data_IF_832230049873
#
_entry.id   IF_832230049873
#
_cell.length_a   1.000
_cell.length_b   1.000
_cell.length_c   1.000
_cell.angle_alpha   90.00
_cell.angle_beta   90.00
_cell.angle_gamma   90.00
#
_symmetry.space_group_name_H-M   'P 1'
#
loop_
_entity.id
_entity.type
_entity.pdbx_description
1 polymer ?
#
# COMPACT_ATOMS: atom_id res chain seq x y z
N UNK A 1 2.00 16.47 2.97
CA UNK A 1 1.16 16.77 1.70
C UNK A 1 -0.16 16.25 1.81
N UNK A 2 -1.14 16.46 1.31
CA UNK A 2 -2.49 15.90 1.57
C UNK A 2 -3.26 15.42 -0.13
N UNK A 3 -3.07 14.78 -0.13
CA UNK A 3 -3.93 14.27 -1.62
C UNK A 3 -5.57 14.32 -1.45
N UNK A 4 -5.74 15.14 -2.34
CA UNK A 4 -7.44 15.19 -2.07
C UNK A 4 -8.09 14.54 -3.32
N UNK A 5 -9.28 13.90 -2.54
CA UNK A 5 -10.48 12.76 -3.04
C UNK A 5 -11.21 13.56 -3.51
N UNK A 6 -12.29 13.34 -4.14
CA UNK A 6 -13.19 13.37 -4.74
C UNK A 6 -14.29 12.92 -4.72
N UNK A 7 -14.03 11.12 -4.33
CA UNK A 7 -14.94 10.46 -4.47
C UNK A 7 -14.63 9.33 -3.24
N UNK A 8 -15.33 8.33 -3.49
CA UNK A 8 -14.89 6.85 -2.69
C UNK A 8 -14.51 5.62 -3.90
N UNK A 9 -15.09 6.05 -5.16
CA UNK A 9 -14.27 5.18 -6.34
C UNK A 9 -12.98 4.61 -5.82
N UNK A 10 -12.76 3.29 -6.61
CA UNK A 10 -11.60 2.77 -6.88
C UNK A 10 -10.24 3.45 -7.87
N UNK A 11 -9.24 3.87 -7.24
CA UNK A 11 -8.25 3.95 -8.27
C UNK A 11 -8.28 2.89 -8.91
N UNK A 12 -7.07 3.76 -10.73
CA UNK A 12 -7.13 3.13 -11.44
C UNK A 12 -5.96 1.97 -11.02
N UNK A 13 -5.20 1.89 -10.45
CA UNK A 13 -4.33 0.96 -9.49
C UNK A 13 -4.71 0.37 -8.87
N UNK A 14 -6.20 -0.32 -8.36
CA UNK A 14 -6.94 -1.18 -7.53
C UNK A 14 -7.17 -2.11 -8.78
N UNK A 15 -7.26 -1.81 -9.97
CA UNK A 15 -7.33 -2.52 -11.27
C UNK A 15 -6.43 -3.83 -11.00
N UNK A 16 -5.73 -3.36 -10.75
CA UNK A 16 -4.28 -4.74 -10.85
C UNK A 16 -3.16 -4.72 -9.39
N UNK A 17 -3.73 -4.35 -8.61
CA UNK A 17 -3.70 -4.52 -7.19
C UNK A 17 -4.38 -5.49 -6.47
N UNK A 18 -5.54 -4.87 -6.54
CA UNK A 18 -6.77 -5.76 -5.48
C UNK A 18 -6.87 -7.36 -6.21
N UNK A 19 -6.18 -8.05 -7.63
CA UNK A 19 -6.63 -9.24 -7.69
C UNK A 19 -5.70 -10.06 -7.30
N UNK A 20 -4.11 -9.74 -6.72
CA UNK A 20 -3.01 -9.78 -5.93
C UNK A 20 -3.37 -10.08 -4.08
N UNK A 21 -4.17 -9.13 -3.98
CA UNK A 21 -4.75 -8.81 -2.47
C UNK A 21 -5.40 -9.61 -2.34
N UNK A 22 -6.65 -10.27 -3.22
CA UNK A 22 -7.72 -10.85 -3.15
C UNK A 22 -7.19 -12.18 -3.15
N UNK A 23 -6.36 -13.06 -4.14
CA UNK A 23 -5.99 -14.20 -4.14
C UNK A 23 -4.83 -14.48 -2.94
N UNK A 24 -4.37 -13.82 -2.62
CA UNK A 24 -3.46 -13.52 -1.29
C UNK A 24 -4.56 -14.07 -0.09
N UNK A 25 -5.59 -13.24 0.05
CA UNK A 25 -6.55 -13.51 1.46
C UNK A 25 -7.63 -14.47 1.04
N UNK A 26 -7.95 -15.05 0.05
CA UNK A 26 -8.54 -16.75 -0.35
C UNK A 26 -8.16 -17.43 -0.13
N UNK A 27 -6.39 -17.35 -0.43
CA UNK A 27 -5.56 -18.93 -0.30
C UNK A 27 -4.94 -18.67 1.21
N UNK A 28 -5.36 -18.44 2.36
CA UNK A 28 -4.89 -18.43 3.41
C UNK A 28 -6.35 -18.89 4.98
N UNK A 29 -6.15 -19.49 5.88
CA UNK A 29 -6.91 -19.38 6.88
C UNK A 29 -6.55 -18.22 7.64
N UNK A 30 -7.49 -17.43 8.37
CA UNK A 30 -7.13 -16.31 9.05
C UNK A 30 -7.60 -16.71 10.72
N UNK A 31 -6.81 -16.34 11.96
CA UNK A 31 -7.43 -16.37 12.80
C UNK A 31 -8.36 -15.60 13.51
N UNK A 32 -7.99 -14.13 13.27
CA UNK A 32 -9.24 -13.59 13.93
C UNK A 32 -9.59 -12.41 12.75
N UNK A 33 -9.31 -12.65 11.42
CA UNK A 33 -10.21 -11.61 10.44
C UNK A 33 -9.98 -10.08 10.93
N UNK A 34 -8.86 -9.40 11.19
CA UNK A 34 -8.78 -8.31 11.61
C UNK A 34 -7.66 -7.52 10.62
N UNK A 35 -8.16 -6.42 9.82
CA UNK A 35 -7.50 -5.57 8.93
C UNK A 35 -6.59 -4.49 8.87
N UNK A 36 -5.68 -3.79 8.73
CA UNK A 36 -5.51 -2.77 9.02
C UNK A 36 -4.95 -2.06 7.75
N UNK A 37 -5.33 -1.08 7.25
CA UNK A 37 -5.22 0.12 5.98
C UNK A 37 -4.39 1.05 6.04
N UNK A 38 -3.15 1.08 5.97
CA UNK A 38 -1.86 2.08 6.21
C UNK A 38 -1.90 3.33 4.90
N UNK A 39 -2.56 4.12 5.18
CA UNK A 39 -2.91 4.93 3.59
C UNK A 39 -3.74 4.62 2.90
N UNK A 40 -5.31 4.78 3.82
CA UNK A 40 -6.43 4.25 3.10
C UNK A 40 -7.25 5.10 2.31
N UNK A 41 -6.40 6.29 1.97
CA UNK A 41 -7.41 7.12 0.99
C UNK A 41 -8.94 7.37 1.24
N UNK A 42 -9.13 7.09 0.64
CA UNK A 42 -10.63 7.48 0.53
C UNK A 42 -11.64 5.97 0.77
N UNK A 43 -10.92 4.80 1.55
CA UNK A 43 -11.51 3.62 1.99
C UNK A 43 -11.94 2.84 0.96
N UNK A 44 -11.81 2.73 0.01
CA UNK A 44 -12.06 1.85 -1.38
C UNK A 44 -11.76 0.58 -0.89
N UNK A 45 -9.99 0.33 -0.46
CA UNK A 45 -9.14 -0.74 0.12
C UNK A 45 -10.00 -1.51 1.36
N UNK A 46 -10.48 -0.44 2.14
CA UNK A 46 -10.97 -1.12 3.34
C UNK A 46 -12.17 -1.79 3.07
N UNK A 47 -13.55 -0.75 2.19
CA UNK A 47 -14.43 -1.40 2.22
C UNK A 47 -14.67 -2.61 1.26
N UNK A 48 -13.53 -2.87 0.08
CA UNK A 48 -12.99 -4.41 -0.01
C UNK A 48 -13.05 -5.37 0.65
N UNK A 49 -12.05 -5.04 1.81
CA UNK A 49 -11.82 -6.26 2.72
C UNK A 49 -12.66 -6.46 3.59
N UNK A 50 -13.54 -5.57 4.00
CA UNK A 50 -14.51 -5.63 4.78
C UNK A 50 -15.88 -6.57 4.20
N UNK A 51 -16.05 -6.38 2.70
CA UNK A 51 -16.54 -7.03 2.05
C UNK A 51 -16.18 -8.46 1.79
N UNK A 52 -15.25 -8.89 1.89
CA UNK A 52 -14.38 -10.46 2.61
C UNK A 52 -14.68 -10.70 3.91
N UNK A 53 -15.23 -10.16 4.59
CA UNK A 53 -15.43 -10.36 6.15
C UNK A 53 -14.35 -9.86 6.74
N UNK A 54 -13.86 -9.51 6.97
CA UNK A 54 -12.35 -8.78 7.73
C UNK A 54 -13.20 -7.36 8.36
N UNK A 55 -12.72 -7.15 9.53
CA UNK A 55 -12.92 -6.31 10.67
C UNK A 55 -11.65 -4.80 10.37
N UNK A 56 -12.48 -4.17 9.72
CA UNK A 56 -11.21 -2.99 8.91
C UNK A 56 -11.06 -1.92 10.03
N UNK A 57 -9.83 -1.20 10.16
CA UNK A 57 -9.38 -0.26 10.55
C UNK A 57 -8.49 0.41 9.31
N UNK A 58 -8.77 1.84 8.67
CA UNK A 58 -7.58 2.61 7.87
C UNK A 58 -7.42 3.85 8.68
N UNK A 59 -6.42 4.15 7.88
CA UNK A 59 -5.55 5.48 8.34
C UNK A 59 -4.82 5.78 7.14
N UNK A 60 -5.78 7.27 6.92
CA UNK A 60 -4.77 8.24 5.98
C UNK A 60 -4.53 9.64 6.89
N UNK A 61 -3.70 10.59 6.25
CA UNK A 61 -3.26 12.03 6.48
C UNK A 61 -4.48 12.96 5.58
N UNK A 62 -4.95 12.01 4.68
CA UNK A 62 -5.69 13.37 4.05
C UNK A 62 -6.99 13.51 4.25
N UNK A 63 -7.19 14.52 4.37
CA UNK A 63 -8.53 14.45 5.79
C UNK A 63 -9.74 14.19 4.59
N UNK A 64 -9.86 15.00 2.96
CA UNK A 64 -10.39 14.65 1.90
C UNK A 64 -11.19 13.27 1.90
N UNK A 65 -9.64 12.60 1.72
CA UNK A 65 -10.18 10.68 1.94
C UNK A 65 -10.55 10.15 2.97
N UNK A 66 -10.24 10.52 4.00
CA UNK A 66 -10.98 9.72 5.29
C UNK A 66 -12.65 10.29 5.93
N UNK A 67 -13.06 11.31 5.21
CA UNK A 67 -14.27 11.97 4.81
C UNK A 67 -15.11 11.00 3.81
N UNK A 68 -14.93 10.85 2.89
CA UNK A 68 -15.49 10.23 1.96
C UNK A 68 -15.37 8.45 2.48
N UNK A 69 -14.21 7.98 2.88
CA UNK A 69 -14.34 7.12 3.35
C UNK A 69 -15.49 6.69 4.27
N UNK A 70 -15.85 7.49 5.75
CA UNK A 70 -16.55 7.29 6.08
C UNK A 70 -18.29 7.83 5.85
N UNK A 71 -18.29 8.70 4.89
CA UNK A 71 -19.22 9.04 4.13
C UNK A 71 -20.07 7.61 3.75
N UNK A 72 -19.18 7.57 2.85
CA UNK A 72 -19.55 6.07 1.98
C UNK A 72 -19.45 5.17 2.70
N UNK A 73 -18.88 4.59 3.53
CA UNK A 73 -18.65 3.16 3.93
C UNK A 73 -18.62 3.00 5.69
N UNK A 74 -19.53 3.01 6.21
CA UNK A 74 -19.96 3.71 7.49
C UNK A 74 -19.99 2.06 8.43
N UNK A 75 -20.02 1.23 7.57
CA UNK A 75 -19.27 -0.16 8.36
C UNK A 75 -17.79 -0.06 8.50
N UNK A 76 -16.85 0.79 7.96
CA UNK A 76 -15.44 0.63 8.11
C UNK A 76 -14.49 1.74 9.22
N UNK A 77 -14.02 1.53 9.74
CA UNK A 77 -12.94 2.49 10.48
C UNK A 77 -12.23 2.86 10.03
N UNK A 78 -12.55 4.37 9.53
CA UNK A 78 -11.68 5.23 8.91
C UNK A 78 -11.04 6.71 9.45
N UNK A 79 -9.78 6.81 10.12
CA UNK A 79 -9.73 7.93 10.61
C UNK A 79 -8.65 8.63 10.45
N UNK A 80 -8.18 9.68 10.52
CA UNK A 80 -6.80 10.77 10.32
C UNK A 80 -5.68 9.86 11.14
N UNK A 81 -4.45 9.81 10.52
CA UNK A 81 -3.39 9.11 11.34
C UNK A 81 -2.07 9.14 10.17
N UNK A 82 -1.05 8.90 10.72
CA UNK A 82 0.28 9.06 9.80
C UNK A 82 0.53 8.01 10.01
N UNK A 83 1.74 7.38 8.70
CA UNK A 83 1.94 6.36 8.71
C UNK A 83 3.89 6.56 9.76
N UNK A 84 3.81 7.73 10.36
CA UNK A 84 5.24 7.93 11.04
C UNK A 84 4.66 7.34 12.70
N UNK A 85 3.06 7.30 12.96
CA UNK A 85 3.21 7.14 14.59
C UNK A 85 3.08 6.04 14.78
N UNK A 86 2.78 6.12 16.17
CA UNK A 86 3.11 4.57 17.01
C UNK A 86 1.52 4.10 16.99
N UNK A 87 1.14 3.69 15.50
CA UNK A 87 0.03 3.16 15.46
C UNK A 87 -0.31 1.58 15.90
N UNK A 88 0.85 1.18 15.89
CA UNK A 88 0.40 -0.27 16.84
C UNK A 88 0.30 -0.27 18.75
N UNK A 89 0.76 0.88 19.09
CA UNK A 89 0.04 1.15 20.29
C UNK A 89 -0.93 1.93 19.81
N UNK A 90 -1.45 2.42 19.69
CA UNK A 90 -2.91 2.80 19.29
C UNK A 90 -3.88 1.72 19.41
N UNK A 91 -4.07 1.09 17.98
CA UNK A 91 -4.50 0.17 17.20
C UNK A 91 -4.88 -1.44 17.53
N UNK A 92 -3.50 -1.70 18.06
CA UNK A 92 -2.55 -3.26 18.39
C UNK A 92 -2.13 -3.50 16.91
N UNK A 93 -2.28 -4.98 16.75
CA UNK A 93 -1.73 -5.99 16.07
C UNK A 93 -2.91 -6.48 15.03
N UNK A 94 -2.26 -6.56 13.86
CA UNK A 94 -3.61 -6.98 13.06
C UNK A 94 -3.14 -8.25 12.22
N UNK A 95 -3.82 -9.33 11.66
CA UNK A 95 -3.75 -10.50 11.14
C UNK A 95 -3.32 -10.22 9.59
N UNK A 96 -3.89 -8.95 8.94
CA UNK A 96 -3.42 -8.39 7.79
C UNK A 96 -3.31 -6.59 7.85
N UNK A 97 -1.76 -6.65 6.95
CA UNK A 97 -1.59 -5.04 7.14
C UNK A 97 -1.74 -4.85 5.72
N UNK A 98 -2.65 -3.49 5.26
CA UNK A 98 -2.17 -3.38 3.59
C UNK A 98 -1.70 -2.23 3.65
N UNK A 99 -0.84 -2.04 2.69
CA UNK A 99 -0.26 -0.54 2.20
C UNK A 99 -0.14 -0.31 0.77
N UNK A 100 -1.35 0.10 -0.04
CA UNK A 100 -0.83 0.25 -1.80
C UNK A 100 -0.87 1.84 -2.39
N UNK A 101 0.36 1.49 -2.81
CA UNK A 101 0.92 3.31 -3.35
C UNK A 101 0.91 4.19 -2.69
N UNK A 102 1.24 3.80 -1.32
CA UNK A 102 1.73 4.87 -0.41
C UNK A 102 2.92 4.74 -0.10
N UNK A 103 4.07 4.07 -0.23
CA UNK A 103 5.52 4.14 0.23
C UNK A 103 6.35 5.42 -0.57
N UNK A 104 6.04 5.47 -1.73
CA UNK A 104 6.70 6.28 -2.90
C UNK A 104 6.53 7.70 -2.64
N UNK A 105 5.53 8.03 -1.41
CA UNK A 105 4.91 9.66 -1.30
C UNK A 105 5.74 9.88 0.28
N UNK A 106 6.26 8.89 0.92
CA UNK A 106 7.21 8.49 2.15
C UNK A 106 8.40 9.22 2.13
N UNK A 107 8.98 10.80 2.65
CA UNK A 107 9.92 10.97 3.06
C UNK A 107 11.13 10.24 3.91
N UNK A 108 10.44 9.45 4.64
CA UNK A 108 11.30 8.63 5.68
C UNK A 108 10.24 7.14 5.90
N UNK A 109 11.15 6.34 4.60
CA UNK A 109 10.74 5.04 4.10
C UNK A 109 10.96 4.36 5.06
N UNK A 110 11.81 4.19 6.07
CA UNK A 110 12.45 3.15 6.71
C UNK A 110 10.95 3.52 8.28
N UNK A 111 10.67 4.82 8.78
CA UNK A 111 10.44 5.10 9.61
C UNK A 111 8.77 4.23 9.36
N UNK A 112 8.05 4.86 7.99
CA UNK A 112 6.95 3.99 7.48
C UNK A 112 6.66 2.51 7.27
N UNK A 113 8.23 2.12 6.86
CA UNK A 113 8.21 0.31 6.83
C UNK A 113 8.13 -0.36 8.55
N UNK A 114 8.86 0.73 9.40
CA UNK A 114 8.93 -0.01 10.75
C UNK A 114 7.54 0.09 11.06
N UNK A 115 6.48 1.18 11.15
CA UNK A 115 5.38 1.18 11.28
C UNK A 115 4.53 0.08 11.13
N UNK A 116 4.31 -0.34 9.32
CA UNK A 116 3.94 -0.93 8.82
C UNK A 116 4.13 -2.45 9.28
N UNK A 117 5.61 -2.62 9.88
CA UNK A 117 5.95 -3.78 10.60
C UNK A 117 5.31 -4.13 11.88
N UNK A 118 5.49 -3.62 12.50
CA UNK A 118 4.65 -3.01 13.54
C UNK A 118 3.44 -3.81 13.83
N UNK A 119 2.73 -3.26 12.88
CA UNK A 119 1.12 -3.45 13.30
C UNK A 119 1.02 -4.84 12.25
N UNK A 120 1.76 -5.92 11.88
CA UNK A 120 1.95 -7.26 11.83
C UNK A 120 1.57 -7.95 13.07
N UNK A 121 0.55 -8.51 13.12
CA UNK A 121 0.59 -9.73 14.16
C UNK A 121 1.69 -11.04 13.89
N UNK A 122 2.09 -11.96 15.51
CA UNK A 122 2.83 -12.76 15.01
C UNK A 122 1.79 -13.70 14.20
N UNK A 123 2.24 -14.50 12.91
CA UNK A 123 1.68 -14.89 11.46
C UNK A 123 0.86 -14.61 11.21
N UNK A 124 0.80 -13.20 11.57
CA UNK A 124 0.42 -12.67 10.22
C UNK A 124 1.19 -11.96 9.09
N UNK A 125 0.70 -11.36 8.03
CA UNK A 125 1.04 -10.48 7.22
C UNK A 125 0.83 -9.46 6.79
N UNK A 126 1.70 -8.77 6.07
CA UNK A 126 1.81 -7.70 5.31
C UNK A 126 1.83 -7.62 3.75
N UNK A 127 1.14 -6.68 2.80
CA UNK A 127 0.50 -6.94 1.87
C UNK A 127 0.84 -5.32 1.29
N UNK A 128 2.09 -4.55 0.63
CA UNK A 128 2.58 -3.16 0.25
C UNK A 128 3.31 -3.45 -0.85
N UNK A 129 2.27 -2.37 -1.78
CA UNK A 129 2.45 -2.00 -3.02
C UNK A 129 3.24 -0.49 -2.88
N UNK A 130 4.09 -0.58 -4.16
CA UNK A 130 4.27 0.61 -4.74
C UNK A 130 5.13 0.66 -6.41
N UNK A 131 5.03 1.61 -7.41
CA UNK A 131 5.54 1.24 -8.40
C UNK A 131 6.89 1.10 -8.94
N UNK A 132 6.45 -0.29 -10.20
CA UNK A 132 7.83 -1.18 -10.16
C UNK A 132 8.52 0.06 -11.11
N UNK A 133 10.37 0.47 -10.33
CA UNK A 133 11.50 0.75 -11.42
C UNK A 133 12.35 -0.17 -11.50
N UNK A 134 12.23 -0.90 -12.61
CA UNK A 134 13.28 -1.87 -12.98
C UNK A 134 13.77 -1.53 -13.58
N UNK A 135 15.64 -1.64 -13.86
CA UNK A 135 16.35 -1.57 -14.96
C UNK A 135 15.52 -1.40 -16.64
N UNK A 136 14.97 -2.60 -16.66
CA UNK A 136 14.48 -2.43 -18.04
C UNK A 136 13.22 -1.86 -18.99
N UNK A 137 12.59 -1.59 -17.80
CA UNK A 137 11.33 -0.33 -17.20
C UNK A 137 11.95 0.94 -17.56
N UNK A 138 12.90 1.51 -16.80
CA UNK A 138 13.24 2.69 -16.68
C UNK A 138 13.54 2.43 -18.27
N UNK A 139 14.85 1.83 -18.58
CA UNK A 139 15.42 2.01 -19.97
C UNK A 139 14.43 1.77 -21.42
N UNK A 140 13.29 1.42 -21.33
CA UNK A 140 12.04 1.78 -22.13
C UNK A 140 12.57 3.03 -22.38
N UNK A 141 11.86 3.81 -21.02
CA UNK A 141 10.61 4.82 -20.77
C UNK A 141 12.17 6.18 -21.49
N UNK A 142 13.05 5.79 -21.31
CA UNK A 142 14.44 6.67 -21.73
C UNK A 142 13.99 6.81 -23.14
N UNK A 143 14.59 5.62 -23.72
CA UNK A 143 14.33 5.41 -24.94
C UNK A 143 13.54 5.87 -25.80
N UNK A 144 11.95 6.11 -25.42
CA UNK A 144 11.15 6.25 -26.14
C UNK A 144 10.58 7.44 -25.34
N UNK A 145 11.24 8.10 -24.74
CA UNK A 145 10.87 10.10 -23.85
C UNK A 145 9.55 10.19 -23.81
N UNK A 146 9.24 8.89 -22.62
CA UNK A 146 8.52 9.17 -21.95
C UNK A 146 8.94 8.83 -20.43
N UNK A 147 10.09 9.64 -20.09
CA UNK A 147 10.06 9.73 -18.71
C UNK A 147 9.55 10.88 -18.30
N UNK A 148 9.42 12.59 -18.63
CA UNK A 148 8.39 12.96 -17.97
C UNK A 148 7.10 12.94 -17.89
N UNK A 149 6.27 11.99 -18.99
CA UNK A 149 5.15 11.94 -18.68
C UNK A 149 4.96 10.75 -17.43
N UNK A 150 5.76 9.66 -17.55
CA UNK A 150 5.85 8.94 -16.66
C UNK A 150 6.34 9.50 -15.04
N UNK A 151 7.36 10.14 -15.17
CA UNK A 151 7.37 10.54 -13.47
C UNK A 151 7.08 12.00 -13.21
N UNK A 152 6.36 12.63 -13.44
CA UNK A 152 4.95 13.40 -13.33
C UNK A 152 5.88 14.55 -12.54
N UNK A 153 7.10 15.45 -12.72
CA UNK A 153 7.43 16.44 -12.02
C UNK A 153 6.98 17.51 -11.57
N UNK A 154 5.99 18.04 -12.22
CA UNK A 154 5.04 19.38 -11.91
C UNK A 154 3.87 18.37 -11.16
N UNK A 155 3.83 17.73 -10.99
CA UNK A 155 2.55 16.79 -9.67
C UNK A 155 3.01 17.04 -8.17
N UNK A 156 2.34 18.20 -7.96
CA UNK A 156 2.37 18.28 -6.26
C UNK A 156 1.57 16.96 -5.35
N UNK A 157 2.52 16.36 -4.71
CA UNK A 157 2.72 15.49 -3.55
C UNK A 157 2.89 13.96 -4.92
N UNK A 158 3.51 13.87 -5.65
CA UNK A 158 3.72 13.07 -6.59
C UNK A 158 4.70 12.09 -6.08
N UNK A 159 5.15 11.39 -6.68
CA UNK A 159 6.31 10.27 -6.32
C UNK A 159 7.78 10.91 -5.72
N UNK A 160 8.44 10.53 -4.87
CA UNK A 160 9.80 10.68 -4.35
C UNK A 160 10.33 9.97 -4.16
N UNK A 161 10.17 8.90 -4.07
CA UNK A 161 11.06 7.25 -3.95
C UNK A 161 10.88 6.27 -4.98
N UNK A 162 11.49 5.82 -5.82
CA UNK A 162 11.67 5.06 -6.89
C UNK A 162 12.11 3.27 -6.76
N UNK A 163 11.19 2.62 -6.32
CA UNK A 163 11.68 1.41 -5.69
C UNK A 163 12.13 0.10 -6.82
N UNK A 164 13.07 -0.54 -7.00
CA UNK A 164 13.38 -1.48 -7.62
C UNK A 164 13.02 -2.75 -6.90
N UNK A 165 12.82 -4.04 -6.84
CA UNK A 165 12.61 -4.91 -6.39
C UNK A 165 13.54 -5.09 -5.02
N UNK A 166 15.09 -4.92 -5.61
CA UNK A 166 16.29 -5.12 -5.45
C UNK A 166 16.04 -3.85 -3.26
N UNK A 167 16.00 -2.89 -3.89
CA UNK A 167 15.69 -1.63 -3.07
C UNK A 167 14.80 -1.63 -2.07
N UNK A 168 13.76 -2.32 -2.42
CA UNK A 168 12.17 -2.49 -1.31
C UNK A 168 12.48 -3.68 -0.77
N UNK A 169 13.19 -5.05 -1.27
CA UNK A 169 13.47 -5.84 -0.67
C UNK A 169 14.57 -5.56 0.74
N UNK A 170 15.74 -4.80 0.29
CA UNK A 170 16.94 -4.32 1.06
C UNK A 170 16.19 -3.27 1.90
N UNK A 171 14.83 -2.27 2.02
CA UNK A 171 14.67 -1.69 3.01
C UNK A 171 13.36 -2.40 3.92
N UNK A 172 12.39 -3.44 3.39
CA UNK A 172 11.86 -4.56 4.15
C UNK A 172 12.26 -5.30 5.07
N UNK A 173 13.80 -5.51 4.50
CA UNK A 173 14.86 -6.73 5.65
C UNK A 173 15.71 -5.58 6.68
N UNK A 174 16.01 -4.80 6.39
CA UNK A 174 16.52 -3.51 7.31
C UNK A 174 15.70 -3.76 8.38
N UNK A 175 14.22 -3.41 8.10
CA UNK A 175 12.98 -2.89 8.80
C UNK A 175 12.46 -4.33 9.94
N UNK A 176 12.83 -5.64 9.24
CA UNK A 176 12.63 -6.57 10.14
C UNK A 176 11.97 -7.59 9.36
N UNK A 177 11.53 -7.24 8.37
CA UNK A 177 10.75 -8.55 7.40
C UNK A 177 11.55 -9.73 7.02
N UNK A 178 10.88 -11.20 7.51
CA UNK A 178 11.54 -12.33 7.62
C UNK A 178 11.48 -13.15 6.38
N UNK A 179 10.26 -13.03 5.67
CA UNK A 179 9.88 -13.62 4.25
C UNK A 179 9.14 -12.50 3.32
N UNK A 180 10.07 -12.38 2.42
CA UNK A 180 9.54 -11.05 1.40
C UNK A 180 9.02 -11.85 0.02
N UNK A 181 7.65 -12.08 -0.61
CA UNK A 181 7.52 -12.87 -1.70
C UNK A 181 6.85 -11.10 -2.58
N UNK A 182 7.68 -11.66 -3.44
CA UNK A 182 7.17 -9.95 -4.73
C UNK A 182 6.27 -10.29 -6.05
N UNK A 183 5.39 -9.85 -6.23
CA UNK A 183 4.15 -10.27 -7.90
C UNK A 183 4.17 -8.74 -8.41
N UNK A 184 4.74 -8.67 -9.56
CA UNK A 184 5.00 -7.93 -10.48
C UNK A 184 3.57 -7.31 -11.20
N UNK A 185 2.75 -6.75 -11.22
CA UNK A 185 1.29 -6.33 -11.47
C UNK A 185 1.51 -5.39 -12.81
N UNK A 186 -0.05 -5.50 -13.41
CA UNK A 186 -0.42 -4.33 -14.58
C UNK A 186 0.43 -4.15 -16.06
N UNK A 187 1.40 -5.29 -16.10
CA UNK A 187 1.87 -5.52 -17.24
C UNK A 187 2.92 -6.93 -17.25
N UNK A 188 3.43 -7.44 -18.35
CA UNK A 188 4.39 -8.25 -18.11
C UNK A 188 5.52 -7.85 -17.35
N UNK A 189 5.84 -9.09 -16.46
CA UNK A 189 6.78 -8.61 -15.83
C UNK A 189 8.02 -8.08 -15.71
N UNK A 190 8.64 -7.28 -16.79
CA UNK A 190 10.09 -6.35 -17.14
C UNK A 190 9.43 -5.08 -16.95
N UNK A 191 7.99 -5.25 -17.56
CA UNK A 191 7.32 -3.44 -17.97
C UNK A 191 6.13 -3.24 -16.57
N UNK A 192 6.08 -4.03 -15.40
CA UNK A 192 5.30 -3.87 -14.64
C UNK A 192 4.63 -2.49 -14.09
N UNK A 193 3.73 -1.88 -13.78
CA UNK A 193 3.42 -0.76 -13.87
C UNK A 193 3.44 -0.84 -11.92
N UNK A 194 3.29 -1.61 -11.53
CA UNK A 194 3.71 -1.59 -9.42
C UNK A 194 4.47 -3.10 -9.39
N UNK A 195 4.84 -3.08 -8.18
CA UNK A 195 4.94 -4.34 -7.56
C UNK A 195 4.34 -4.34 -6.24
N UNK A 196 4.17 -5.68 -5.37
CA UNK A 196 3.35 -6.12 -4.37
C UNK A 196 4.23 -7.14 -3.86
N UNK A 197 4.65 -6.20 -2.60
CA UNK A 197 5.37 -7.13 -1.32
C UNK A 197 4.55 -7.88 -0.74
N UNK A 198 4.09 -9.34 -0.60
CA UNK A 198 3.71 -10.13 0.81
C UNK A 198 5.01 -10.67 1.50
N UNK A 199 4.28 -9.59 2.64
CA UNK A 199 5.55 -10.14 4.04
C UNK A 199 5.39 -10.08 5.31
N UNK A 200 5.70 -11.32 6.06
CA UNK A 200 5.61 -11.50 7.18
C UNK A 200 6.76 -11.24 8.07
N UNK A 201 7.14 -11.14 9.61
CA UNK A 201 7.39 -10.86 10.32
C UNK A 201 7.89 -11.63 11.22
#
# INVERSE_FOLDING_TARGET
>A
MIYNYSDAQPTYSNGYLWPVLLETINNRAWSSKRAFDLGCGNGATCNLLHEHGFDVTGVDTSISGVMQAQASFPNVRCEIGSGYDDLARHYGVFDLVVSLEVIEHCFEPRSFAKTFLSLIAPGGIGILSTPYHGYIKNLALALTGKMDSHFTALWDGGHIKFFSLATLDTLLRECGAQNIHFHRVGRIPPLAKAMVAVVSR
#
